data_IF_966076304886
#
_entry.id   IF_966076304886
#
_cell.length_a   1.000
_cell.length_b   1.000
_cell.length_c   1.000
_cell.angle_alpha   90.00
_cell.angle_beta   90.00
_cell.angle_gamma   90.00
#
_symmetry.space_group_name_H-M   'P 1'
#
loop_
_entity.id
_entity.type
_entity.pdbx_description
1 polymer ?
#
# COMPACT_ATOMS: atom_id res chain seq x y z
N UNK A 1 13.78 4.00 24.08
CA UNK A 1 12.67 3.12 23.60
C UNK A 1 12.09 3.58 22.80
N UNK A 2 12.03 2.74 21.62
CA UNK A 2 10.71 3.45 20.40
C UNK A 2 9.46 3.47 20.58
N UNK A 3 8.71 2.45 21.48
CA UNK A 3 7.61 2.19 21.68
C UNK A 3 7.30 2.42 23.55
N UNK A 4 6.44 3.74 23.86
CA UNK A 4 5.57 4.53 24.83
C UNK A 4 4.82 2.95 25.39
N UNK A 5 5.36 2.45 26.86
CA UNK A 5 4.62 1.28 27.14
C UNK A 5 3.33 1.52 28.10
N UNK A 6 2.34 1.12 27.80
CA UNK A 6 0.78 1.42 28.20
C UNK A 6 0.89 0.05 29.35
N UNK A 7 0.23 0.27 30.53
CA UNK A 7 0.19 -0.67 31.48
C UNK A 7 -1.09 -0.95 31.29
N UNK A 8 -1.28 -2.44 31.89
CA UNK A 8 -2.61 -3.02 31.59
C UNK A 8 -3.91 -2.26 32.42
N UNK A 9 -3.35 -2.40 33.45
CA UNK A 9 -4.65 -1.08 34.16
C UNK A 9 -4.65 -0.11 34.51
N UNK A 10 -4.54 0.51 33.19
CA UNK A 10 -4.24 1.66 32.57
C UNK A 10 -6.04 2.17 31.95
N UNK A 11 -6.76 3.11 33.21
CA UNK A 11 -8.42 3.25 32.52
C UNK A 11 -8.11 3.91 31.49
N UNK A 12 -6.80 4.49 30.84
CA UNK A 12 -7.54 5.09 29.45
C UNK A 12 -6.23 4.58 28.67
N UNK A 13 -6.12 2.85 28.46
CA UNK A 13 -5.28 2.12 27.56
C UNK A 13 -5.08 2.62 26.35
N UNK A 14 -6.43 2.87 25.73
CA UNK A 14 -6.69 2.96 24.17
C UNK A 14 -5.61 4.60 23.86
N UNK A 15 -6.32 5.44 24.63
CA UNK A 15 -5.32 7.09 24.50
C UNK A 15 -3.91 6.85 24.56
N UNK A 16 -3.27 5.80 25.46
CA UNK A 16 -1.88 5.52 26.20
C UNK A 16 -1.59 4.86 24.93
N UNK A 17 -2.14 3.77 24.26
CA UNK A 17 -1.39 3.40 22.67
C UNK A 17 -1.31 3.89 21.83
N UNK A 18 -2.72 4.74 21.50
CA UNK A 18 -2.75 5.85 20.78
C UNK A 18 -1.56 6.76 20.64
N UNK A 19 -1.67 6.91 21.61
CA UNK A 19 -0.63 8.23 22.03
C UNK A 19 1.41 7.66 22.02
N UNK A 20 1.21 6.14 21.94
CA UNK A 20 2.45 5.43 21.69
C UNK A 20 2.71 5.35 19.73
N UNK A 21 1.59 4.85 19.21
CA UNK A 21 1.78 4.71 17.75
C UNK A 21 2.07 5.89 17.29
N UNK A 22 1.64 7.72 17.24
CA UNK A 22 1.75 8.67 17.13
C UNK A 22 3.47 8.47 17.60
N UNK A 23 3.86 8.37 18.58
CA UNK A 23 5.71 8.64 18.92
C UNK A 23 6.35 7.91 17.66
N UNK A 24 5.79 6.85 17.30
CA UNK A 24 6.57 5.55 16.52
C UNK A 24 6.02 6.10 14.90
N UNK A 25 5.31 7.07 14.80
CA UNK A 25 5.42 7.93 13.28
C UNK A 25 6.78 8.01 12.58
N UNK A 26 7.83 8.95 13.07
CA UNK A 26 9.45 8.69 12.73
C UNK A 26 9.86 7.81 12.08
N UNK A 27 9.65 6.42 13.37
CA UNK A 27 10.42 5.67 13.30
C UNK A 27 9.20 4.11 11.98
N UNK A 28 8.28 4.72 11.80
CA UNK A 28 7.60 4.01 10.80
C UNK A 28 7.77 4.13 9.93
N UNK A 29 8.15 5.55 9.35
CA UNK A 29 8.79 6.43 8.58
C UNK A 29 10.01 5.90 8.11
N UNK A 30 11.14 6.38 9.18
CA UNK A 30 12.58 5.46 8.74
C UNK A 30 13.07 4.22 8.76
N UNK A 31 11.78 3.14 9.50
CA UNK A 31 11.95 2.03 9.63
C UNK A 31 12.77 2.35 11.04
N UNK A 32 13.32 1.11 11.62
CA UNK A 32 14.41 0.78 12.34
C UNK A 32 15.65 -0.57 11.80
N UNK A 33 16.18 -0.42 11.19
CA UNK A 33 17.03 -1.43 10.72
C UNK A 33 17.50 -2.50 11.47
N UNK A 34 18.14 -2.36 12.96
CA UNK A 34 18.86 -3.29 13.86
C UNK A 34 17.72 -4.22 14.32
N UNK A 35 16.38 -3.65 14.34
CA UNK A 35 15.42 -4.49 14.34
C UNK A 35 14.52 -5.57 12.94
N UNK A 36 15.30 -5.03 12.10
CA UNK A 36 14.51 -5.70 10.72
C UNK A 36 13.56 -4.66 10.34
N UNK A 37 13.44 -4.47 10.50
CA UNK A 37 11.93 -3.16 10.48
C UNK A 37 12.24 -2.21 9.24
N UNK A 38 11.77 -2.52 8.13
CA UNK A 38 11.65 -1.84 6.97
C UNK A 38 11.10 0.13 6.78
N UNK A 39 11.59 0.64 6.23
CA UNK A 39 11.17 1.67 5.92
C UNK A 39 9.53 2.18 5.48
N UNK A 40 8.74 3.12 5.60
CA UNK A 40 7.55 2.65 5.37
C UNK A 40 7.17 3.90 4.04
N UNK A 41 8.25 4.64 4.02
CA UNK A 41 8.43 5.51 2.89
C UNK A 41 9.77 6.17 2.68
N UNK A 42 10.46 5.57 1.51
CA UNK A 42 9.24 4.87 0.64
C UNK A 42 8.80 3.59 1.03
N UNK A 43 7.96 2.98 0.88
CA UNK A 43 7.41 1.43 1.12
C UNK A 43 8.05 0.88 -0.09
N UNK A 44 8.69 0.04 -0.29
CA UNK A 44 9.19 -0.81 -1.52
C UNK A 44 8.79 -2.11 -0.98
N UNK A 45 8.07 -3.12 -2.53
CA UNK A 45 7.25 -3.94 -2.61
C UNK A 45 8.27 -5.16 -3.28
N UNK A 46 8.97 -5.58 -3.12
CA UNK A 46 10.03 -6.33 -3.54
C UNK A 46 9.72 -7.87 -4.71
N UNK A 47 8.24 -8.07 -4.42
CA UNK A 47 7.47 -9.10 -5.07
C UNK A 47 6.49 -8.62 -5.95
N UNK A 48 6.47 -7.81 -6.12
CA UNK A 48 5.86 -6.93 -7.21
C UNK A 48 4.26 -7.37 -7.01
N UNK A 49 3.33 -7.29 -7.90
CA UNK A 49 1.93 -7.17 -7.84
C UNK A 49 1.47 -7.67 -9.16
N UNK A 50 0.62 -8.98 -9.14
CA UNK A 50 -0.43 -9.20 -9.99
C UNK A 50 -1.10 -7.78 -10.51
N UNK A 51 -1.71 -6.99 -11.84
CA UNK A 51 -2.65 -6.38 -11.80
C UNK A 51 -3.83 -6.70 -12.41
N UNK A 52 -3.31 -7.97 -13.26
CA UNK A 52 -4.55 -8.92 -14.83
C UNK A 52 -3.65 -10.09 -14.54
N UNK A 53 -4.63 -11.54 -14.52
CA UNK A 53 -4.19 -12.70 -15.05
C UNK A 53 -5.02 -13.17 -16.06
N UNK A 54 -5.30 -13.06 -17.14
CA UNK A 54 -5.86 -13.40 -18.09
C UNK A 54 -5.02 -14.01 -19.54
N UNK A 55 -5.76 -15.17 -20.19
CA UNK A 55 -5.41 -15.47 -21.31
C UNK A 55 -5.25 -14.27 -22.44
N UNK A 56 -6.13 -13.35 -22.39
CA UNK A 56 -6.17 -12.43 -23.31
C UNK A 56 -5.15 -10.66 -22.79
N UNK A 57 -5.24 -11.04 -21.06
CA UNK A 57 -4.26 -9.89 -20.84
C UNK A 57 -3.99 -10.72 -19.84
N UNK A 58 -2.44 -10.02 -19.60
CA UNK A 58 -1.56 -10.34 -18.28
C UNK A 58 -0.64 -8.94 -18.41
N UNK A 59 -1.41 -8.60 -16.65
CA UNK A 59 -0.47 -7.21 -16.49
C UNK A 59 0.49 -7.47 -14.88
N UNK A 60 1.48 -7.46 -14.41
CA UNK A 60 2.15 -7.33 -13.72
C UNK A 60 3.18 -5.59 -13.30
N UNK A 61 2.85 -5.84 -12.24
CA UNK A 61 3.49 -4.11 -11.67
C UNK A 61 5.09 -4.94 -10.80
N UNK A 62 6.03 -4.14 -10.70
CA UNK A 62 7.34 -4.45 -10.48
C UNK A 62 8.02 -3.26 -9.85
N UNK A 63 8.97 -3.61 -9.29
CA UNK A 63 9.74 -2.58 -7.91
C UNK A 63 8.81 -1.51 -7.87
N UNK A 64 8.33 -1.78 -7.09
CA UNK A 64 7.03 -1.01 -6.24
C UNK A 64 7.70 -0.16 -5.47
N UNK A 65 7.41 1.09 -5.46
CA UNK A 65 7.27 1.96 -4.23
C UNK A 65 6.19 2.95 -3.95
N UNK A 66 5.85 2.52 -2.63
CA UNK A 66 4.25 3.51 -1.80
C UNK A 66 4.86 4.67 -1.25
N UNK A 67 4.25 6.03 -1.47
CA UNK A 67 4.55 6.88 -0.76
C UNK A 67 3.37 7.52 -0.15
N UNK A 68 3.35 8.03 1.01
CA UNK A 68 2.56 8.68 1.76
C UNK A 68 1.71 7.47 3.14
N UNK A 69 2.58 6.66 3.11
CA UNK A 69 2.03 5.50 3.83
C UNK A 69 2.40 6.46 5.15
N UNK A 70 3.54 6.97 5.62
CA UNK A 70 4.37 7.53 6.83
C UNK A 70 3.15 8.51 7.17
N UNK A 71 2.62 9.28 6.55
CA UNK A 71 1.43 10.27 6.63
C UNK A 71 -0.05 9.87 6.44
N UNK A 72 0.23 8.14 7.59
CA UNK A 72 -1.43 7.59 7.91
C UNK A 72 -2.09 9.05 9.24
N UNK A 73 -3.49 9.03 9.19
CA UNK A 73 -3.99 9.41 9.99
C UNK A 73 -4.53 8.26 10.81
N UNK A 74 -4.50 8.18 12.38
CA UNK A 74 -5.04 7.41 12.91
C UNK A 74 -6.23 7.96 13.56
N UNK A 75 -7.24 7.65 12.73
CA UNK A 75 -9.01 7.35 13.52
C UNK A 75 -9.27 7.22 14.94
N UNK A 76 -8.91 5.71 15.08
CA UNK A 76 -9.31 5.13 16.39
C UNK A 76 -8.49 4.19 16.29
N UNK A 77 -8.60 3.57 17.63
CA UNK A 77 -7.69 2.92 18.44
C UNK A 77 -8.40 2.35 19.51
N UNK A 78 -8.53 0.65 19.23
CA UNK A 78 -9.22 0.00 21.02
C UNK A 78 -8.64 -1.64 21.07
N UNK A 79 -7.74 -1.47 22.30
CA UNK A 79 -7.30 -2.52 23.24
C UNK A 79 -8.64 -3.36 23.91
N UNK A 80 -8.61 -4.68 23.28
CA UNK A 80 -9.61 -5.42 23.79
C UNK A 80 -8.47 -6.59 24.42
N UNK A 81 -8.24 -6.55 25.43
CA UNK A 81 -7.03 -7.53 26.71
C UNK A 81 -7.69 -8.69 26.46
N UNK A 82 -9.15 -9.10 27.17
CA UNK A 82 -9.91 -10.48 27.22
C UNK A 82 -9.82 -11.39 25.92
N UNK A 83 -10.18 -10.40 24.85
CA UNK A 83 -9.59 -11.19 23.64
C UNK A 83 -8.26 -11.09 22.84
N UNK A 84 -7.49 -10.27 23.52
CA UNK A 84 -5.92 -10.21 23.08
C UNK A 84 -6.14 -9.72 21.41
N UNK A 85 -6.98 -8.66 21.59
CA UNK A 85 -7.56 -7.91 20.11
C UNK A 85 -6.85 -6.32 20.01
N UNK A 86 -6.46 -5.73 19.03
CA UNK A 86 -6.00 -4.16 18.94
C UNK A 86 -6.58 -3.94 17.62
N UNK A 87 -8.07 -3.57 17.62
CA UNK A 87 -8.07 -2.64 16.53
C UNK A 87 -7.76 -1.69 16.52
N UNK A 88 -7.43 -1.01 15.03
CA UNK A 88 -6.76 0.02 15.00
C UNK A 88 -7.61 0.58 13.81
N UNK A 89 -7.92 1.73 13.33
CA UNK A 89 -8.44 2.27 12.10
C UNK A 89 -7.55 3.34 11.29
N UNK A 90 -7.36 3.21 10.62
CA UNK A 90 -6.69 4.75 9.60
C UNK A 90 -6.77 4.47 8.32
N UNK A 91 -6.52 6.08 7.97
CA UNK A 91 -6.76 6.79 7.15
C UNK A 91 -5.88 7.06 6.10
N UNK A 92 -5.49 7.35 4.86
CA UNK A 92 -4.66 8.24 4.11
C UNK A 92 -5.09 9.18 3.25
N UNK A 93 -4.62 10.36 2.96
CA UNK A 93 -5.17 11.25 2.58
C UNK A 93 -4.61 11.68 1.38
N UNK A 94 -3.38 10.60 1.38
CA UNK A 94 -2.87 10.50 -0.37
C UNK A 94 -1.55 9.12 -0.31
N UNK A 95 -1.91 8.43 -1.07
CA UNK A 95 -1.26 7.48 -1.16
C UNK A 95 -0.60 7.63 -3.18
N UNK A 96 0.51 7.43 -3.38
CA UNK A 96 1.06 7.57 -4.57
C UNK A 96 2.10 6.61 -4.70
N UNK A 97 1.50 5.92 -6.16
CA UNK A 97 2.34 4.45 -6.30
C UNK A 97 3.33 4.94 -7.30
N UNK A 98 4.56 4.48 -7.29
CA UNK A 98 5.81 4.33 -8.50
C UNK A 98 6.09 2.92 -8.67
N UNK A 99 6.20 2.36 -9.53
CA UNK A 99 6.85 1.29 -10.31
C UNK A 99 6.85 0.94 -11.92
N UNK A 100 7.38 0.21 -12.50
CA UNK A 100 8.16 -0.14 -13.58
C UNK A 100 6.25 -1.79 -13.72
N UNK A 101 5.94 -1.30 -15.17
CA UNK A 101 5.00 -2.51 -15.66
C UNK A 101 5.32 -3.20 -16.63
N UNK A 102 4.96 -4.79 -16.88
CA UNK A 102 5.17 -5.66 -17.48
C UNK A 102 3.80 -6.16 -18.25
N UNK A 103 3.61 -5.34 -19.04
CA UNK A 103 2.12 -5.79 -19.79
C UNK A 103 2.04 -6.28 -20.99
N UNK A 104 1.68 -7.90 -20.94
CA UNK A 104 0.94 -8.66 -22.70
C UNK A 104 -0.29 -8.27 -22.45
N UNK A 105 -0.99 -7.69 -24.04
CA UNK A 105 -1.93 -8.01 -24.28
C UNK A 105 -2.44 -8.55 -25.52
N UNK A 106 -3.33 -9.19 -25.48
CA UNK A 106 -3.72 -9.83 -27.00
C UNK A 106 -4.79 -9.29 -27.95
N UNK A 107 -4.37 -7.89 -28.59
CA UNK A 107 -5.56 -7.56 -29.21
C UNK A 107 -6.40 -8.09 -30.56
N UNK A 108 -7.32 -8.76 -30.74
CA UNK A 108 -8.11 -9.17 -31.81
C UNK A 108 -8.95 -7.87 -32.69
N UNK A 109 -8.18 -7.88 -33.31
CA UNK A 109 -9.28 -6.63 -34.08
C UNK A 109 -9.26 -7.39 -35.62
N UNK A 110 -10.72 -7.76 -35.89
CA UNK A 110 -11.24 -7.79 -37.15
C UNK A 110 -11.44 -6.66 -38.10
N UNK A 111 -10.32 -6.16 -38.73
CA UNK A 111 -10.29 -5.50 -39.64
C UNK A 111 -11.37 -5.36 -41.40
N UNK A 112 -12.57 -5.14 -41.21
CA UNK A 112 -13.47 -5.03 -42.67
C UNK A 112 -13.73 -3.84 -43.30
N UNK A 113 -13.19 -3.70 -44.16
CA UNK A 113 -13.44 -2.42 -45.24
C UNK A 113 -13.40 -2.75 -46.81
N UNK A 114 -14.76 -2.54 -47.11
CA UNK A 114 -15.20 -2.40 -48.63
C UNK A 114 -15.35 -0.76 -48.55
N UNK A 115 -14.61 -0.65 -49.81
CA UNK A 115 -14.63 0.73 -50.60
C UNK A 115 -13.91 1.12 -52.20
N UNK A 116 -15.16 1.65 -52.67
CA UNK A 116 -14.31 1.89 -54.06
C UNK A 116 -13.25 2.04 -54.44
N UNK A 117 -12.26 2.16 -55.66
CA UNK A 117 -11.17 1.89 -56.40
C UNK A 117 -11.23 2.51 -57.87
N UNK A 118 -11.00 4.23 -57.98
CA UNK A 118 -11.46 4.63 -58.80
C UNK A 118 -9.14 4.79 -59.06
N UNK A 119 -8.98 4.59 -60.18
CA UNK A 119 -7.86 4.86 -60.79
C UNK A 119 -7.82 5.61 -62.31
N UNK A 120 -7.61 6.82 -62.23
CA UNK A 120 -7.53 7.95 -63.70
C UNK A 120 -6.44 8.34 -63.36
N UNK A 121 -5.53 7.93 -64.63
CA UNK A 121 -4.62 8.96 -65.28
C UNK A 121 -4.39 10.65 -65.72
#
# INVERSE_FOLDING_TARGET
>A
SYIKICGRHNPQLNECVRNSVEQLRDKIKSGIPELDVPAAEPFFLPEGLPLADSPDLKAYAKDIKLYGISKFNLDSVNVDLDKKKIDVTVHFDKIRLEGDYDVTAKIVVPITAQGPIELET
#
